data_IF_444411787463
#
_entry.id   IF_444411787463
#
_cell.length_a   1.000
_cell.length_b   1.000
_cell.length_c   1.000
_cell.angle_alpha   90.00
_cell.angle_beta   90.00
_cell.angle_gamma   90.00
#
_symmetry.space_group_name_H-M   'P 1'
#
loop_
_entity.id
_entity.type
_entity.pdbx_description
1 polymer ?
#
# COMPACT_ATOMS: atom_id res chain seq x y z
N UNK A 1 6.66 -6.67 13.40
CA UNK A 1 6.90 -6.19 12.07
C UNK A 1 7.72 -6.63 10.51
N UNK A 2 7.66 -7.93 10.12
CA UNK A 2 8.83 -7.93 9.02
C UNK A 2 9.40 -7.10 8.41
N UNK A 3 10.63 -6.86 8.71
CA UNK A 3 11.50 -5.49 7.57
C UNK A 3 11.22 -5.74 6.08
N UNK A 4 11.39 -6.82 6.12
CA UNK A 4 10.91 -6.84 4.14
C UNK A 4 10.19 -6.76 3.14
N UNK A 5 8.95 -6.50 3.82
CA UNK A 5 7.67 -6.07 3.36
C UNK A 5 7.70 -4.62 2.88
N UNK A 6 7.17 -4.81 1.18
CA UNK A 6 7.27 -3.71 1.01
C UNK A 6 5.55 -2.98 0.79
N UNK A 7 4.81 -3.58 0.44
CA UNK A 7 3.02 -3.25 0.28
C UNK A 7 2.61 -4.47 1.15
N UNK A 8 1.69 -3.95 1.88
CA UNK A 8 0.68 -4.64 2.19
C UNK A 8 -0.55 -4.75 1.33
N UNK A 9 -0.90 -5.84 0.82
CA UNK A 9 -1.95 -6.06 -0.28
C UNK A 9 -3.39 -6.53 0.18
N UNK A 10 -4.21 -5.73 -0.41
CA UNK A 10 -5.09 -5.60 -0.17
C UNK A 10 -6.00 -5.70 1.22
N UNK A 11 -5.34 -4.99 1.86
CA UNK A 11 -5.10 -4.36 3.26
C UNK A 11 -7.01 -5.05 4.30
N UNK A 12 -7.70 -4.82 3.47
CA UNK A 12 -9.26 -5.27 4.12
C UNK A 12 -8.90 -6.81 4.17
N UNK A 13 -9.02 -7.45 2.92
CA UNK A 13 -9.10 -8.58 2.27
C UNK A 13 -10.29 -8.37 2.10
N UNK A 14 -11.26 -7.27 1.69
CA UNK A 14 -12.35 -7.38 1.59
C UNK A 14 -12.87 -8.25 -0.22
N UNK A 15 -14.13 -8.57 -0.21
CA UNK A 15 -14.44 -9.24 -1.37
C UNK A 15 -16.30 -8.86 -1.00
N UNK A 16 -16.33 -8.20 -2.39
CA UNK A 16 -18.17 -7.68 -2.62
C UNK A 16 -18.83 -9.19 -2.60
N UNK A 17 -20.11 -8.96 -1.88
CA UNK A 17 -20.98 -10.18 -1.51
C UNK A 17 -20.64 -11.75 -0.76
N UNK A 18 -19.06 -11.40 -0.31
CA UNK A 18 -18.57 -12.81 0.18
C UNK A 18 -18.22 -12.55 1.31
N UNK A 19 -17.18 -10.91 1.49
CA UNK A 19 -16.75 -10.70 2.86
C UNK A 19 -16.12 -9.24 3.06
N UNK A 20 -16.65 -8.96 4.60
CA UNK A 20 -17.02 -7.00 4.72
C UNK A 20 -15.42 -6.60 4.48
N UNK A 21 -14.33 -7.76 4.69
CA UNK A 21 -13.29 -7.23 5.49
C UNK A 21 -13.17 -6.51 6.84
N UNK A 22 -11.58 -7.05 7.21
CA UNK A 22 -11.48 -6.36 8.70
C UNK A 22 -11.67 -4.68 9.02
N UNK A 23 -12.07 -4.56 9.68
CA UNK A 23 -12.00 -3.07 10.54
C UNK A 23 -10.76 -2.85 10.94
N UNK A 24 -10.00 -1.84 10.92
CA UNK A 24 -8.73 -1.39 11.35
C UNK A 24 -8.90 0.38 11.93
N UNK A 25 -8.25 0.80 12.59
CA UNK A 25 -7.51 2.35 12.34
C UNK A 25 -7.09 2.44 10.92
N UNK A 26 -7.33 2.88 9.86
CA UNK A 26 -6.76 3.63 8.65
C UNK A 26 -5.55 4.58 9.38
N UNK A 27 -5.64 5.41 10.08
CA UNK A 27 -4.79 6.88 9.78
C UNK A 27 -3.89 6.12 10.69
N UNK A 28 -3.74 4.93 11.78
CA UNK A 28 -2.57 4.42 12.63
C UNK A 28 -1.78 3.47 11.41
N UNK A 29 -2.30 2.24 10.77
CA UNK A 29 -2.39 2.10 9.28
C UNK A 29 -0.95 2.35 8.67
N UNK A 30 -2.25 3.76 7.70
CA UNK A 30 -1.26 4.31 6.62
C UNK A 30 0.08 5.32 7.80
N UNK A 31 -0.07 5.64 8.58
CA UNK A 31 1.12 6.46 9.53
C UNK A 31 2.29 5.04 9.76
N UNK A 32 2.32 4.03 9.89
CA UNK A 32 2.81 3.59 10.59
C UNK A 32 3.50 2.84 9.06
N UNK A 33 2.68 2.49 8.14
CA UNK A 33 3.34 2.01 6.76
C UNK A 33 3.98 3.45 6.10
N UNK A 34 4.14 4.54 6.31
CA UNK A 34 4.76 5.78 5.65
C UNK A 34 6.07 5.72 6.23
N UNK A 35 6.22 5.63 8.04
CA UNK A 35 7.18 5.72 8.68
C UNK A 35 8.16 4.27 7.92
N UNK A 36 7.52 3.57 7.67
CA UNK A 36 8.55 2.72 6.76
C UNK A 36 8.62 2.77 5.81
N UNK A 37 8.21 3.39 4.99
CA UNK A 37 8.70 3.66 3.52
C UNK A 37 8.25 2.44 3.16
N UNK A 38 6.67 2.12 3.21
CA UNK A 38 5.79 1.04 3.15
C UNK A 38 5.05 1.15 2.05
N UNK A 39 4.15 0.65 1.17
CA UNK A 39 2.75 0.83 0.49
C UNK A 39 1.89 0.33 0.67
N UNK A 40 0.36 0.80 0.61
CA UNK A 40 -0.36 -0.21 0.92
C UNK A 40 -1.23 -0.20 -0.76
N UNK A 41 -1.95 -1.20 -1.14
CA UNK A 41 -2.20 -1.38 -1.86
C UNK A 41 -3.83 -1.16 -2.23
N UNK A 42 -3.89 -0.47 -3.60
CA UNK A 42 -5.49 -0.28 -4.10
C UNK A 42 -5.24 -1.53 -5.64
N UNK A 43 -5.87 -2.52 -4.81
CA UNK A 43 -6.44 -3.22 -5.39
C UNK A 43 -7.29 -3.22 -6.62
N UNK A 44 -7.70 -3.16 -7.96
CA UNK A 44 -8.67 -2.64 -8.95
C UNK A 44 -9.37 -3.83 -9.12
N UNK A 45 -9.52 -4.88 -8.95
CA UNK A 45 -10.05 -6.12 -9.06
C UNK A 45 -12.21 -5.52 -8.31
N UNK A 46 -12.74 -5.98 -9.61
CA UNK A 46 -14.02 -5.10 -9.23
C UNK A 46 -14.49 -5.48 -8.00
N UNK A 47 -14.28 -6.73 -7.80
CA UNK A 47 -14.89 -7.04 -6.01
C UNK A 47 -14.44 -6.60 -4.80
N UNK A 48 -13.07 -6.39 -5.09
CA UNK A 48 -11.72 -6.16 -4.17
C UNK A 48 -12.11 -4.61 -3.71
N UNK A 49 -11.82 -3.93 -4.71
CA UNK A 49 -11.33 -2.04 -4.47
C UNK A 49 -11.11 -1.40 -3.66
N UNK A 50 -9.85 -2.21 -3.12
CA UNK A 50 -9.36 -2.43 -1.63
C UNK A 50 -7.93 -1.55 -1.50
N UNK A 51 -7.78 -0.72 -1.37
CA UNK A 51 -8.70 0.03 0.45
C UNK A 51 -9.72 0.67 -0.83
N UNK A 52 -10.71 1.13 -0.03
CA UNK A 52 -12.02 2.12 -0.50
C UNK A 52 -11.13 3.65 -0.29
N UNK A 53 -12.10 4.47 -1.12
CA UNK A 53 -11.32 6.16 -1.16
C UNK A 53 -11.81 6.24 0.31
N UNK A 54 -12.67 6.48 1.34
CA UNK A 54 -12.74 6.48 2.46
C UNK A 54 -11.45 6.53 3.07
N UNK A 55 -11.30 5.16 3.13
CA UNK A 55 -9.59 5.01 4.08
C UNK A 55 -8.35 5.41 2.93
N UNK A 56 -8.61 5.54 1.55
CA UNK A 56 -7.44 5.78 1.06
C UNK A 56 -7.01 7.46 1.35
N UNK A 57 -8.36 8.25 1.54
CA UNK A 57 -8.05 9.73 2.38
C UNK A 57 -6.68 9.95 3.39
N UNK A 58 -7.22 8.83 4.58
CA UNK A 58 -6.32 8.66 5.65
C UNK A 58 -4.82 8.46 5.00
N UNK A 59 -4.55 7.80 3.80
CA UNK A 59 -3.71 7.33 3.41
C UNK A 59 -2.68 8.35 2.65
N UNK A 60 -3.67 9.51 1.87
CA UNK A 60 -3.19 10.61 1.24
C UNK A 60 -2.91 11.42 2.23
N UNK A 61 -3.23 11.82 3.52
CA UNK A 61 -3.28 12.39 4.46
C UNK A 61 -1.92 12.43 5.31
N UNK A 62 -1.61 10.99 5.23
CA UNK A 62 -0.24 10.52 5.96
C UNK A 62 0.85 10.55 4.88
N UNK A 63 0.81 11.11 3.75
CA UNK A 63 1.69 10.62 3.05
C UNK A 63 2.04 9.36 2.61
N UNK A 64 1.45 8.65 2.35
CA UNK A 64 1.55 7.29 2.79
C UNK A 64 1.84 6.52 1.05
N UNK A 65 2.95 5.90 0.50
CA UNK A 65 2.83 5.58 -0.54
C UNK A 65 1.79 4.12 -1.11
N UNK A 66 1.62 4.20 -2.46
CA UNK A 66 0.40 3.37 -2.55
C UNK A 66 1.11 2.39 -3.90
N UNK A 67 0.57 1.22 -4.21
CA UNK A 67 0.85 0.67 -5.16
C UNK A 67 -0.40 0.40 -5.92
N UNK A 68 -0.87 0.28 -7.04
CA UNK A 68 -2.04 -0.21 -7.66
C UNK A 68 -1.73 -0.90 -8.79
N UNK A 69 -2.83 -2.12 -8.72
CA UNK A 69 -2.54 -3.05 -9.45
C UNK A 69 -3.95 -3.71 -9.66
N UNK A 70 -4.14 -5.12 -10.07
CA UNK A 70 -5.27 -5.48 -10.69
C UNK A 70 -5.64 -6.69 -10.57
N UNK A 71 -4.50 -7.39 -9.50
CA UNK A 71 -5.14 -8.72 -8.65
C UNK A 71 -5.37 -9.81 -9.71
N UNK A 72 -4.27 -9.65 -11.50
CA UNK A 72 -5.07 -10.46 -12.16
C UNK A 72 -4.21 -11.67 -12.59
N UNK A 73 -5.21 -12.94 -12.76
CA UNK A 73 -5.25 -14.31 -12.67
C UNK A 73 -5.43 -14.34 -13.99
N UNK A 74 -5.70 -13.70 -15.25
CA UNK A 74 -5.93 -13.83 -16.38
C UNK A 74 -5.55 -12.36 -17.43
N UNK A 75 -5.53 -12.14 -18.59
CA UNK A 75 -4.79 -11.01 -19.27
C UNK A 75 -5.95 -9.70 -19.42
N UNK A 76 -6.90 -10.31 -19.27
CA UNK A 76 -8.01 -9.28 -19.54
C UNK A 76 -8.28 -8.72 -18.36
N UNK A 77 -7.89 -8.87 -17.27
CA UNK A 77 -8.03 -8.51 -16.03
C UNK A 77 -7.02 -7.38 -15.93
N UNK A 78 -5.80 -7.31 -16.42
CA UNK A 78 -5.41 -6.14 -16.70
C UNK A 78 -5.43 -4.41 -17.01
N UNK A 79 -7.10 -4.25 -17.54
CA UNK A 79 -7.92 -3.52 -17.98
C UNK A 79 -8.85 -3.27 -16.96
N UNK A 80 -8.53 -3.44 -15.76
CA UNK A 80 -9.60 -2.96 -14.45
C UNK A 80 -8.68 -1.91 -13.61
N UNK A 81 -7.32 -2.03 -14.21
CA UNK A 81 -6.39 -0.60 -13.10
C UNK A 81 -7.10 0.57 -13.65
N UNK A 82 -7.84 0.74 -14.30
CA UNK A 82 -9.02 2.47 -13.81
C UNK A 82 -9.31 2.42 -12.77
N UNK A 83 -10.08 1.13 -12.16
CA UNK A 83 -10.50 1.34 -10.93
C UNK A 83 -9.57 1.95 -9.67
N UNK A 84 -8.56 1.31 -9.99
CA UNK A 84 -7.27 2.01 -8.64
C UNK A 84 -7.26 3.46 -8.88
N UNK A 85 -6.99 3.90 -10.21
CA UNK A 85 -6.39 5.20 -10.59
C UNK A 85 -7.76 5.87 -10.80
N UNK A 86 -8.67 5.73 -10.44
CA UNK A 86 -10.07 6.35 -10.03
C UNK A 86 -9.71 6.63 -8.60
N UNK A 87 -10.20 5.57 -7.94
CA UNK A 87 -9.94 5.44 -6.09
C UNK A 87 -8.73 6.37 -5.93
N UNK A 88 -7.70 6.80 -6.41
CA UNK A 88 -6.58 6.97 -5.84
C UNK A 88 -6.69 8.06 -6.38
N UNK A 89 -7.30 9.23 -7.51
CA UNK A 89 -7.38 10.43 -7.89
C UNK A 89 -8.46 11.15 -6.75
N UNK A 90 -9.63 10.27 -6.69
CA UNK A 90 -10.55 10.35 -5.53
C UNK A 90 -10.41 10.74 -4.30
N UNK A 91 -9.46 10.18 -3.96
CA UNK A 91 -8.90 10.20 -2.83
C UNK A 91 -7.61 11.56 -2.49
N UNK A 92 -7.36 12.19 -3.54
CA UNK A 92 -6.16 13.14 -3.28
C UNK A 92 -4.91 12.56 -3.43
N UNK A 93 -5.01 11.21 -3.71
CA UNK A 93 -2.99 10.30 -3.49
C UNK A 93 -2.73 11.48 -4.91
N UNK A 94 -1.40 11.96 -4.19
CA UNK A 94 -0.23 12.59 -4.56
C UNK A 94 0.35 12.05 -5.75
N UNK A 95 0.67 11.74 -7.52
CA UNK A 95 1.57 10.96 -8.08
C UNK A 95 2.86 10.49 -7.63
N UNK A 96 3.32 11.56 -7.15
CA UNK A 96 5.16 10.91 -6.29
C UNK A 96 4.81 10.08 -5.75
N UNK A 97 3.44 10.00 -4.69
CA UNK A 97 3.53 8.63 -4.05
C UNK A 97 2.78 7.24 -4.44
N UNK A 98 2.71 7.17 -5.85
CA UNK A 98 2.04 6.17 -6.38
C UNK A 98 3.71 5.78 -6.96
N UNK A 99 3.80 4.05 -6.45
CA UNK A 99 4.98 3.30 -6.62
C UNK A 99 5.68 2.57 -8.23
N UNK A 100 3.79 2.38 -8.59
CA UNK A 100 3.89 2.83 -10.58
C UNK A 100 4.24 3.58 -10.72
N UNK A 101 4.70 4.92 -10.68
CA UNK A 101 4.84 5.81 -11.52
C UNK A 101 6.52 5.84 -11.65
N UNK A 102 7.01 5.50 -10.67
CA UNK A 102 8.48 5.36 -10.31
C UNK A 102 9.77 5.11 -12.09
N UNK A 103 10.44 5.51 -11.82
CA UNK A 103 11.40 4.68 -13.20
C UNK A 103 11.84 3.57 -12.30
N UNK A 104 11.83 2.87 -13.29
CA UNK A 104 12.21 1.36 -12.43
C UNK A 104 13.60 0.94 -11.83
N UNK A 105 14.38 1.86 -12.00
CA UNK A 105 15.62 1.84 -11.34
C UNK A 105 15.21 2.34 -9.95
N UNK A 106 14.38 3.58 -9.83
CA UNK A 106 14.66 3.44 -8.49
C UNK A 106 13.25 2.68 -7.52
N UNK A 107 12.49 2.21 -8.39
CA UNK A 107 11.37 1.12 -7.77
C UNK A 107 12.15 -0.46 -7.23
N UNK A 108 13.43 -0.75 -8.20
CA UNK A 108 13.99 -1.48 -7.93
C UNK A 108 14.96 -1.06 -6.37
N UNK A 109 15.16 0.29 -6.36
CA UNK A 109 15.97 0.50 -4.90
C UNK A 109 15.14 0.72 -4.17
N UNK A 110 14.03 1.59 -3.74
CA UNK A 110 13.09 1.72 -3.21
C UNK A 110 13.35 -0.27 -2.47
N UNK A 111 12.51 -1.16 -3.31
CA UNK A 111 12.11 -2.35 -3.06
C UNK A 111 13.42 -3.21 -1.83
N UNK A 112 14.57 -2.54 -2.39
CA UNK A 112 15.88 -2.94 -1.88
C UNK A 112 16.16 -2.53 -0.60
N UNK A 113 15.70 -1.26 -0.59
CA UNK A 113 16.01 -0.37 0.69
C UNK A 113 15.41 -0.54 1.71
N UNK A 114 13.83 -0.29 1.92
CA UNK A 114 12.99 -0.49 3.04
C UNK A 114 13.26 -1.57 3.66
N UNK A 115 14.00 -2.53 3.59
CA UNK A 115 14.80 -3.54 4.59
C UNK A 115 15.60 -2.76 5.58
N UNK A 116 16.33 -1.67 5.11
CA UNK A 116 17.40 -1.44 5.95
C UNK A 116 17.44 0.03 6.47
N UNK A 117 16.65 0.65 5.63
CA UNK A 117 15.71 1.89 6.96
C UNK A 117 14.92 1.61 7.51
N UNK A 118 14.23 0.52 7.63
CA UNK A 118 13.49 0.10 8.94
C UNK A 118 14.22 -0.19 10.05
N UNK A 119 15.05 -1.22 9.79
CA UNK A 119 16.61 -1.76 10.75
C UNK A 119 17.00 -0.63 11.42
N UNK A 120 17.50 0.24 10.62
CA UNK A 120 18.01 2.00 11.50
C UNK A 120 17.50 2.92 12.17
N UNK A 121 15.83 2.75 12.10
CA UNK A 121 14.80 3.39 12.55
C UNK A 121 15.22 2.96 13.61
N UNK A 122 14.44 1.58 13.82
CA UNK A 122 14.56 0.59 14.57
C UNK A 122 15.37 0.48 15.89
N UNK A 123 16.31 0.06 15.21
CA UNK A 123 17.88 0.34 16.07
C UNK A 123 17.91 1.66 16.84
N UNK A 124 17.63 2.29 16.66
CA UNK A 124 17.66 4.02 17.06
C UNK A 124 16.58 4.27 17.79
N UNK A 125 15.40 3.54 17.88
CA UNK A 125 14.75 3.64 18.61
C UNK A 125 14.43 2.74 20.05
N UNK A 126 15.67 1.88 20.09
CA UNK A 126 16.08 1.22 21.34
C UNK A 126 15.35 -0.13 21.39
N UNK A 127 14.82 -0.84 20.19
CA UNK A 127 14.26 -2.19 20.03
C UNK A 127 14.90 -3.22 20.15
N UNK A 128 15.78 -3.63 21.30
CA UNK A 128 16.55 -4.82 21.50
C UNK A 128 15.63 -5.81 20.83
N UNK A 129 16.49 -6.87 19.99
CA UNK A 129 16.54 -7.87 19.40
C UNK A 129 16.91 -9.33 20.30
N UNK A 130 16.31 -10.02 20.99
CA UNK A 130 16.08 -11.15 21.40
C UNK A 130 15.81 -11.88 20.45
N UNK A 131 16.41 -12.32 19.88
CA UNK A 131 16.89 -14.12 19.00
C UNK A 131 15.93 -14.87 19.88
#
# INVERSE_FOLDING_TARGET
MNSRVQILAHPRGRRYDVRLGLRADWDVVARAAAQRDMALEIDSWPDRQDLDVENLRAVAAAGTRVAIDTDAHKAEELGFVGFGLAAAIRAGIRMDRVVNFMPVNELRAWARESPQMARRIWARAGGTLRI
#
